data_IF_451517470794
#
_entry.id   IF_451517470794
#
_cell.length_a   1.000
_cell.length_b   1.000
_cell.length_c   1.000
_cell.angle_alpha   90.00
_cell.angle_beta   90.00
_cell.angle_gamma   90.00
#
_symmetry.space_group_name_H-M   'P 1'
#
loop_
_entity.id
_entity.type
_entity.pdbx_description
1 polymer ?
#
# COMPACT_ATOMS: atom_id res chain seq x y z
N UNK A 1 31.39 12.49 27.57
CA UNK A 1 30.23 11.60 28.07
C UNK A 1 29.01 11.51 26.95
N UNK A 2 28.91 10.05 25.84
CA UNK A 2 27.57 9.91 25.64
C UNK A 2 26.29 9.62 26.44
N UNK A 3 25.80 10.66 27.23
CA UNK A 3 24.57 9.84 27.48
C UNK A 3 23.56 8.94 26.74
N UNK A 4 23.31 8.08 27.08
CA UNK A 4 22.60 6.87 26.18
C UNK A 4 21.34 7.46 25.40
N UNK A 5 20.81 7.40 24.65
CA UNK A 5 19.48 7.77 24.12
C UNK A 5 18.41 7.61 24.99
N UNK A 6 17.74 8.38 25.57
CA UNK A 6 16.56 8.25 26.40
C UNK A 6 14.86 8.94 25.47
N UNK A 7 14.34 8.30 24.89
CA UNK A 7 13.22 8.76 23.84
C UNK A 7 12.11 9.41 24.63
N UNK A 8 11.49 8.62 25.54
CA UNK A 8 10.96 8.92 26.38
C UNK A 8 10.64 10.07 27.58
N UNK A 9 11.80 10.05 27.87
CA UNK A 9 13.09 10.72 28.89
C UNK A 9 11.90 10.26 30.21
N UNK A 10 11.87 8.77 30.81
CA UNK A 10 11.66 7.98 31.58
C UNK A 10 12.87 7.94 32.50
N UNK A 11 14.22 7.98 32.12
CA UNK A 11 15.28 7.24 32.86
C UNK A 11 16.00 6.28 32.77
N UNK A 12 15.47 5.63 31.88
CA UNK A 12 15.55 4.37 31.39
C UNK A 12 16.00 4.59 30.03
N UNK A 13 17.04 3.63 29.15
CA UNK A 13 17.73 3.91 28.08
C UNK A 13 16.90 3.32 27.16
N UNK A 14 16.77 3.60 25.43
CA UNK A 14 16.28 3.08 24.42
C UNK A 14 17.09 1.82 24.45
N UNK A 15 17.83 1.63 24.85
CA UNK A 15 18.56 -0.20 24.67
C UNK A 15 18.41 -1.05 25.68
N UNK A 16 18.05 -0.33 26.82
CA UNK A 16 17.42 -1.74 27.82
C UNK A 16 15.59 -1.40 27.99
N UNK A 17 14.90 -0.22 27.17
CA UNK A 17 13.64 -0.34 27.27
C UNK A 17 13.00 -0.98 26.51
N UNK A 18 11.82 -1.46 26.48
CA UNK A 18 10.41 -2.08 25.79
C UNK A 18 9.61 -1.59 25.34
N UNK A 19 9.87 0.20 25.62
CA UNK A 19 8.62 0.90 25.24
C UNK A 19 9.28 1.81 24.97
N UNK A 20 10.08 2.17 24.06
CA UNK A 20 10.59 3.73 24.01
C UNK A 20 10.28 5.06 23.77
N UNK A 21 9.25 5.18 23.61
CA UNK A 21 7.85 6.29 23.82
C UNK A 21 6.76 6.25 24.46
N UNK A 22 6.86 5.09 25.29
CA UNK A 22 6.02 4.84 26.21
C UNK A 22 4.51 5.08 26.24
N UNK A 23 3.95 4.65 25.04
CA UNK A 23 2.79 5.18 24.17
C UNK A 23 1.70 3.35 24.55
N UNK A 24 2.55 2.69 25.32
CA UNK A 24 1.79 1.48 25.58
C UNK A 24 1.94 -0.02 24.66
N UNK A 25 2.68 0.79 23.84
CA UNK A 25 2.70 -0.30 22.60
C UNK A 25 4.41 -0.78 22.74
N UNK A 26 5.01 -2.02 23.05
CA UNK A 26 6.10 -2.65 23.09
C UNK A 26 6.86 -2.30 21.18
N UNK A 27 8.45 -1.97 21.85
CA UNK A 27 8.64 -1.67 20.18
C UNK A 27 9.01 -2.97 19.77
N UNK A 28 8.95 -4.37 19.98
CA UNK A 28 9.11 -5.27 19.73
C UNK A 28 7.43 -5.82 18.07
N UNK A 29 6.39 -5.02 18.55
CA UNK A 29 4.86 -4.96 18.51
C UNK A 29 5.00 -3.56 17.31
N UNK A 30 5.73 -2.72 17.79
CA UNK A 30 5.39 -1.35 17.58
C UNK A 30 6.37 -0.97 15.82
N UNK A 31 5.75 -0.82 15.11
CA UNK A 31 6.16 0.28 13.65
C UNK A 31 6.66 1.30 13.78
N UNK A 32 6.73 2.37 14.45
CA UNK A 32 7.18 3.29 15.23
C UNK A 32 7.76 3.80 16.65
N UNK A 33 8.42 2.35 17.13
CA UNK A 33 9.23 2.54 18.40
C UNK A 33 9.76 3.94 18.88
N UNK A 34 9.89 5.19 18.87
CA UNK A 34 10.28 6.55 18.96
C UNK A 34 8.84 7.66 18.84
N UNK A 35 7.72 7.20 18.44
CA UNK A 35 7.00 8.28 18.30
C UNK A 35 5.86 7.76 18.56
N UNK A 36 5.39 7.49 20.08
CA UNK A 36 4.19 7.56 20.79
C UNK A 36 2.67 7.75 20.46
N UNK A 37 2.90 9.03 19.45
CA UNK A 37 1.58 9.21 18.42
C UNK A 37 1.00 8.06 17.47
N UNK A 38 2.40 7.03 17.13
CA UNK A 38 1.71 6.58 15.90
C UNK A 38 2.65 4.91 16.07
N UNK A 39 1.53 3.93 15.81
CA UNK A 39 1.73 2.56 16.62
C UNK A 39 1.69 1.66 15.34
N UNK A 40 1.61 1.78 14.36
CA UNK A 40 0.50 0.96 12.87
C UNK A 40 0.57 1.22 11.66
N UNK A 41 1.44 0.84 10.38
CA UNK A 41 0.92 1.02 9.33
C UNK A 41 0.56 -0.02 8.61
N UNK A 42 -1.08 -0.40 8.82
CA UNK A 42 -1.50 -1.12 8.13
C UNK A 42 -1.47 -1.39 6.67
N UNK A 43 -0.97 0.30 5.98
CA UNK A 43 -0.99 -0.12 4.63
C UNK A 43 0.76 -0.17 4.06
N UNK A 44 1.53 -0.02 4.71
CA UNK A 44 3.23 -0.23 4.51
C UNK A 44 3.69 0.44 3.94
N UNK A 45 3.20 2.23 3.77
CA UNK A 45 3.60 3.13 3.30
C UNK A 45 4.79 4.40 4.11
N UNK A 46 4.78 3.41 5.52
CA UNK A 46 5.77 4.40 5.64
C UNK A 46 5.18 5.91 6.79
N UNK A 47 3.72 5.65 6.84
CA UNK A 47 3.16 6.80 7.89
C UNK A 47 2.57 6.07 8.97
N UNK A 48 2.19 6.28 9.68
CA UNK A 48 1.56 6.23 11.04
C UNK A 48 -0.12 5.92 10.71
N UNK A 49 -0.74 5.28 10.61
CA UNK A 49 -2.25 5.24 10.80
C UNK A 49 -3.34 6.29 11.88
N UNK A 50 -2.34 6.71 12.75
CA UNK A 50 -3.03 7.41 13.83
C UNK A 50 -3.26 8.96 12.81
N UNK A 51 -1.90 9.35 12.23
CA UNK A 51 -1.85 10.79 11.68
C UNK A 51 -2.05 10.88 10.01
N UNK A 52 -2.47 9.56 9.47
CA UNK A 52 -2.65 8.93 8.20
C UNK A 52 -3.19 8.29 8.25
N UNK A 53 -4.66 8.38 8.21
CA UNK A 53 -6.03 7.48 7.88
C UNK A 53 -6.03 6.58 6.59
N UNK A 54 -5.91 5.16 6.82
CA UNK A 54 -6.21 4.52 5.07
C UNK A 54 -7.19 5.11 4.42
N UNK A 55 -7.22 5.34 3.42
CA UNK A 55 -7.54 5.40 2.39
C UNK A 55 -8.67 4.71 1.71
N UNK A 56 -9.66 5.29 0.96
CA UNK A 56 -10.58 3.93 0.81
C UNK A 56 -9.73 2.82 -0.15
N UNK A 57 -8.87 3.03 -1.25
CA UNK A 57 -8.10 2.18 -1.74
C UNK A 57 -7.50 0.89 -0.83
N UNK A 58 -6.74 1.64 0.10
CA UNK A 58 -5.99 0.39 1.03
C UNK A 58 -6.81 0.06 1.94
N UNK A 59 -8.11 0.66 2.59
CA UNK A 59 -8.89 -0.69 2.88
C UNK A 59 -9.55 -1.81 2.08
N UNK A 60 -9.88 -1.62 0.71
CA UNK A 60 -10.23 -2.69 -0.18
C UNK A 60 -9.59 -3.42 -0.52
N UNK A 61 -8.01 -3.03 -0.08
CA UNK A 61 -6.47 -4.17 -0.59
C UNK A 61 -6.28 -4.68 0.84
N UNK A 62 -6.63 -4.26 2.18
CA UNK A 62 -6.61 -5.09 3.58
C UNK A 62 -7.49 -6.11 3.50
N UNK A 63 -8.78 -5.93 2.96
CA UNK A 63 -9.89 -6.84 2.79
C UNK A 63 -10.46 -7.33 1.89
N UNK A 64 -9.73 -7.77 1.23
CA UNK A 64 -10.38 -8.19 -0.28
C UNK A 64 -11.79 -8.78 -0.56
N UNK A 65 -12.00 -9.99 0.73
CA UNK A 65 -12.55 -10.91 1.02
C UNK A 65 -14.31 -9.81 0.72
N UNK A 66 -14.31 -8.99 2.04
CA UNK A 66 -15.43 -8.31 2.32
C UNK A 66 -16.02 -7.26 1.26
N UNK A 67 -15.06 -6.66 0.98
CA UNK A 67 -14.70 -6.12 -0.09
C UNK A 67 -15.48 -6.61 -1.53
N UNK A 68 -14.97 -7.81 -1.88
CA UNK A 68 -16.04 -8.16 -3.21
C UNK A 68 -17.83 -8.86 -2.49
N UNK A 69 -17.37 -9.14 -1.30
CA UNK A 69 -18.90 -9.21 -0.75
C UNK A 69 -19.81 -8.15 -1.07
N UNK A 70 -19.65 -6.87 -0.35
CA UNK A 70 -19.94 -5.80 -0.76
C UNK A 70 -20.41 -5.20 -2.06
N UNK A 71 -19.58 -5.84 -2.74
CA UNK A 71 -19.59 -4.78 -4.34
C UNK A 71 -20.89 -6.14 -4.87
N UNK A 72 -20.61 -7.65 -4.44
CA UNK A 72 -21.71 -8.29 -5.48
C UNK A 72 -23.01 -8.01 -4.77
N UNK A 73 -23.28 -7.89 -3.16
CA UNK A 73 -24.83 -7.08 -3.01
C UNK A 73 -24.85 -5.71 -3.64
N UNK A 74 -24.41 -4.77 -3.76
CA UNK A 74 -24.25 -3.78 -4.22
C UNK A 74 -25.36 -4.20 -5.90
N UNK A 75 -24.40 -4.92 -6.57
CA UNK A 75 -25.08 -5.57 -7.88
C UNK A 75 -26.29 -5.93 -7.86
N UNK A 76 -26.44 -6.75 -6.96
CA UNK A 76 -27.51 -8.35 -6.76
C UNK A 76 -28.52 -6.54 -6.46
N UNK A 77 -28.56 -5.90 -5.68
CA UNK A 77 -29.75 -4.72 -5.62
C UNK A 77 -30.00 -3.91 -7.10
N UNK A 78 -28.78 -3.56 -7.29
CA UNK A 78 -28.48 -2.47 -8.72
C UNK A 78 -29.79 -3.62 -9.56
N UNK A 79 -29.01 -5.04 -9.76
CA UNK A 79 -29.96 -6.10 -10.52
C UNK A 79 -31.21 -6.17 -10.44
N UNK A 80 -31.31 -6.08 -9.23
CA UNK A 80 -33.18 -6.23 -8.65
C UNK A 80 -33.89 -4.77 -9.14
N UNK A 81 -33.18 -3.52 -8.61
CA UNK A 81 -34.16 -2.73 -9.26
C UNK A 81 -33.56 -2.55 -10.87
N UNK A 82 -33.30 -2.50 -11.59
CA UNK A 82 -33.08 -2.48 -13.19
C UNK A 82 -34.06 -3.80 -13.33
N UNK A 83 -34.31 -5.23 -12.54
CA UNK A 83 -35.40 -5.99 -13.05
C UNK A 83 -36.87 -5.57 -13.01
N UNK A 84 -36.54 -4.61 -11.26
CA UNK A 84 -38.04 -4.31 -10.60
C UNK A 84 -38.89 -3.00 -12.39
N UNK A 85 -38.11 -2.33 -12.52
CA UNK A 85 -38.22 -0.95 -13.05
C UNK A 85 -38.33 -1.64 -14.52
N UNK A 86 -37.63 -2.39 -14.95
CA UNK A 86 -38.54 -3.23 -16.44
C UNK A 86 -39.34 -4.02 -16.43
N UNK A 87 -39.62 -5.02 -15.22
CA UNK A 87 -40.75 -5.66 -14.68
C UNK A 87 -41.40 -4.97 -14.76
N UNK A 88 -42.13 -3.60 -14.34
CA UNK A 88 -43.39 -2.52 -14.46
C UNK A 88 -43.85 -2.03 -15.89
N UNK A 89 -42.60 -2.20 -16.76
CA UNK A 89 -42.67 -2.04 -18.34
C UNK A 89 -42.60 -3.16 -19.03
N UNK A 90 -42.44 -4.62 -18.60
CA UNK A 90 -41.87 -5.94 -19.47
C UNK A 90 -43.26 -6.63 -19.80
N UNK A 91 -44.36 -5.77 -20.01
CA UNK A 91 -45.51 -6.44 -21.00
C UNK A 91 -45.50 -6.43 -22.38
N UNK A 92 -44.59 -5.65 -22.56
CA UNK A 92 -44.26 -4.92 -24.24
C UNK A 92 -42.69 -5.48 -24.53
N UNK A 93 -41.21 -5.90 -23.83
CA UNK A 93 -40.36 -6.07 -24.43
C UNK A 93 -40.19 -7.00 -24.95
N UNK A 94 -40.80 -7.99 -24.55
CA UNK A 94 -40.87 -9.30 -25.06
C UNK A 94 -40.62 -9.93 -26.23
N UNK A 95 -41.68 -9.20 -26.76
CA UNK A 95 -41.76 -9.11 -28.26
C UNK A 95 -41.09 -7.97 -29.45
N UNK A 96 -40.41 -7.45 -28.82
CA UNK A 96 -39.25 -6.32 -29.25
C UNK A 96 -38.07 -6.73 -29.55
N UNK A 97 -37.62 -8.18 -29.03
CA UNK A 97 -36.09 -8.46 -29.71
C UNK A 97 -36.25 -9.48 -29.74
N UNK A 98 -37.74 -10.29 -30.14
CA UNK A 98 -37.67 -11.88 -30.76
C UNK A 98 -37.60 -11.79 -32.23
N UNK A 99 -38.80 -10.48 -32.70
CA UNK A 99 -38.98 -10.41 -34.35
C UNK A 99 -38.23 -9.81 -35.79
N UNK A 100 -37.00 -9.23 -35.08
CA UNK A 100 -36.40 -7.99 -35.59
C UNK A 100 -35.29 -8.71 -36.40
N UNK A 101 -34.86 -9.96 -36.34
CA UNK A 101 -32.96 -10.08 -36.59
C UNK A 101 -33.69 -11.29 -37.77
N UNK A 102 -35.03 -12.29 -37.96
CA UNK A 102 -34.98 -13.20 -39.07
C UNK A 102 -35.45 -12.84 -40.04
N UNK A 103 -36.71 -11.90 -40.21
CA UNK A 103 -37.63 -11.35 -41.20
C UNK A 103 -36.92 -11.02 -42.69
N UNK A 104 -36.00 -9.98 -42.55
CA UNK A 104 -34.99 -9.92 -43.27
C UNK A 104 -34.52 -10.05 -44.37
N UNK A 105 -34.40 -11.42 -44.39
CA UNK A 105 -33.29 -12.20 -45.85
C UNK A 105 -34.54 -12.90 -46.64
N UNK A 106 -35.61 -13.14 -46.28
CA UNK A 106 -36.29 -13.79 -47.33
C UNK A 106 -37.56 -12.73 -47.77
N UNK A 107 -37.34 -11.66 -47.51
CA UNK A 107 -38.07 -10.08 -47.81
C UNK A 107 -37.18 -9.59 -49.33
N UNK A 108 -36.83 -10.30 -50.33
CA UNK A 108 -36.20 -9.96 -51.18
C UNK A 108 -37.18 -9.96 -52.04
N UNK A 109 -37.91 -9.63 -52.96
CA UNK A 109 -38.90 -10.09 -53.98
C UNK A 109 -37.74 -10.42 -55.56
N UNK A 110 -36.74 -9.68 -55.49
CA UNK A 110 -35.57 -10.19 -56.14
C UNK A 110 -34.86 -11.37 -56.39
N UNK A 111 -34.73 -11.45 -55.20
CA UNK A 111 -34.50 -12.94 -54.99
C UNK A 111 -35.34 -14.13 -55.29
N UNK A 112 -36.71 -14.14 -54.87
CA UNK A 112 -37.77 -14.64 -55.21
C UNK A 112 -38.00 -15.46 -56.27
N UNK A 113 -37.91 -14.36 -57.72
CA UNK A 113 -37.77 -14.67 -58.53
C UNK A 113 -36.78 -15.09 -59.50
N UNK A 114 -35.60 -14.75 -59.01
CA UNK A 114 -34.56 -15.35 -59.48
C UNK A 114 -34.26 -17.27 -58.98
N UNK A 115 -35.07 -17.18 -57.42
CA UNK A 115 -34.71 -18.92 -57.41
C UNK A 115 -35.99 -20.01 -58.23
N UNK A 116 -36.93 -18.67 -59.02
CA UNK A 116 -38.04 -19.79 -59.18
C UNK A 116 -37.35 -19.94 -60.98
N UNK A 117 -36.30 -18.77 -61.31
CA UNK A 117 -35.74 -18.83 -62.59
C UNK A 117 -34.77 -20.10 -62.77
N UNK A 118 -33.76 -20.55 -62.03
CA UNK A 118 -33.14 -21.38 -61.99
C UNK A 118 -33.44 -22.93 -61.37
N UNK A 119 -34.55 -23.15 -61.12
CA UNK A 119 -35.15 -24.29 -61.11
C UNK A 119 -35.59 -25.08 -61.59
N UNK A 120 -35.37 -24.59 -63.21
CA UNK A 120 -35.73 -26.13 -64.44
C UNK A 120 -34.63 -25.85 -65.52
N UNK A 121 -33.62 -25.57 -64.93
CA UNK A 121 -32.45 -25.53 -65.92
C UNK A 121 -31.29 -26.85 -65.20
N UNK A 122 -31.60 -28.00 -66.17
CA UNK A 122 -30.33 -29.17 -66.01
C UNK A 122 -29.08 -29.13 -65.97
N UNK A 123 -28.41 -29.68 -64.65
CA UNK A 123 -27.22 -29.05 -64.16
C UNK A 123 -25.99 -29.25 -65.34
N UNK A 124 -25.67 -28.26 -65.51
CA UNK A 124 -24.14 -27.95 -66.25
C UNK A 124 -23.14 -28.49 -66.20
N UNK A 125 -22.35 -28.93 -67.16
CA UNK A 125 -21.24 -30.38 -67.04
C UNK A 125 -19.91 -29.45 -66.17
N UNK A 126 -19.54 -30.10 -64.82
CA UNK A 126 -18.42 -29.46 -64.03
C UNK A 126 -17.07 -28.77 -65.01
N UNK A 127 -16.69 -27.56 -64.24
CA UNK A 127 -16.06 -27.26 -64.65
C UNK A 127 -14.43 -27.34 -65.18
N UNK A 128 -13.81 -26.97 -66.43
CA UNK A 128 -12.90 -27.98 -66.56
C UNK A 128 -11.57 -27.30 -65.06
N UNK A 129 -10.73 -28.29 -65.05
CA UNK A 129 -9.67 -27.87 -64.03
C UNK A 129 -8.77 -26.84 -63.75
N UNK A 130 -8.75 -26.73 -62.92
CA UNK A 130 -7.92 -25.24 -62.77
C UNK A 130 -6.92 -25.04 -63.27
N UNK A 131 -6.32 -24.43 -64.30
CA UNK A 131 -4.83 -24.09 -64.61
C UNK A 131 -3.95 -24.54 -63.75
N UNK A 132 -3.25 -24.75 -63.54
CA UNK A 132 -1.91 -24.95 -62.56
C UNK A 132 -1.83 -23.78 -62.36
N UNK A 133 -1.55 -22.56 -61.39
CA UNK A 133 -0.75 -21.36 -61.11
C UNK A 133 0.59 -21.65 -61.27
N UNK A 134 1.70 -20.22 -62.06
CA UNK A 134 2.34 -21.06 -62.02
C UNK A 134 3.33 -20.20 -61.05
N UNK A 135 4.49 -21.42 -60.82
CA UNK A 135 5.53 -21.11 -59.37
C UNK A 135 5.81 -19.31 -59.32
N UNK A 136 5.44 -19.09 -57.69
CA UNK A 136 5.96 -18.14 -57.11
C UNK A 136 7.17 -17.48 -57.69
N UNK A 137 7.49 -16.40 -58.23
CA UNK A 137 9.02 -15.50 -58.38
C UNK A 137 9.56 -15.82 -57.34
N UNK A 138 11.16 -16.60 -57.53
CA UNK A 138 12.01 -16.53 -56.08
C UNK A 138 11.96 -15.26 -56.11
N UNK A 139 12.20 -14.34 -54.68
CA UNK A 139 12.21 -13.11 -53.99
C UNK A 139 14.50 -13.09 -54.07
N UNK A 140 14.57 -12.75 -55.11
CA UNK A 140 15.99 -12.28 -54.98
C UNK A 140 16.50 -11.33 -53.64
N UNK A 141 17.57 -11.56 -53.03
CA UNK A 141 17.79 -10.72 -52.14
C UNK A 141 18.38 -9.70 -52.65
N UNK A 142 17.69 -8.14 -52.30
CA UNK A 142 18.45 -6.81 -52.77
C UNK A 142 19.45 -6.52 -51.81
N UNK A 143 20.56 -6.10 -51.89
CA UNK A 143 21.56 -5.87 -50.89
C UNK A 143 21.33 -4.75 -49.16
N UNK A 144 21.72 -5.76 -48.38
CA UNK A 144 21.49 -4.88 -47.15
C UNK A 144 21.83 -3.46 -46.94
N UNK A 145 21.50 -2.48 -46.85
CA UNK A 145 21.95 -1.28 -46.56
C UNK A 145 23.08 -1.12 -45.38
N UNK A 146 24.06 -0.55 -45.60
CA UNK A 146 24.94 -0.37 -44.99
C UNK A 146 25.27 0.36 -43.86
N UNK A 147 25.43 -0.80 -42.76
CA UNK A 147 25.13 0.06 -41.44
C UNK A 147 25.90 1.43 -40.99
N UNK A 148 24.93 2.85 -41.39
CA UNK A 148 25.24 3.63 -40.68
C UNK A 148 25.53 3.62 -39.30
N UNK A 149 26.44 4.17 -39.00
CA UNK A 149 26.70 3.88 -37.50
C UNK A 149 25.95 5.06 -36.88
N UNK A 150 25.01 5.23 -35.69
CA UNK A 150 24.23 6.35 -35.10
C UNK A 150 24.83 7.22 -34.27
N UNK A 151 24.53 8.71 -35.62
CA UNK A 151 25.33 9.58 -34.61
C UNK A 151 25.32 10.10 -32.79
N UNK A 152 26.22 10.16 -32.41
CA UNK A 152 25.70 10.25 -30.99
C UNK A 152 24.65 11.15 -30.73
N UNK A 153 23.23 10.85 -30.04
CA UNK A 153 22.27 11.75 -29.80
C UNK A 153 22.97 12.41 -28.88
N UNK A 154 22.42 13.78 -28.67
CA UNK A 154 22.81 14.90 -28.21
C UNK A 154 22.26 14.49 -26.36
N UNK A 155 22.82 15.01 -25.51
CA UNK A 155 22.61 14.70 -24.59
C UNK A 155 21.61 15.35 -23.98
N UNK A 156 20.32 14.41 -23.94
CA UNK A 156 19.27 15.78 -23.62
C UNK A 156 19.82 15.81 -21.94
N UNK A 157 19.94 17.00 -21.18
CA UNK A 157 19.75 17.50 -20.14
C UNK A 157 18.47 16.82 -19.95
N UNK A 158 18.08 16.13 -18.81
CA UNK A 158 17.21 15.75 -17.96
C UNK A 158 16.14 17.20 -17.94
N UNK A 159 15.33 17.48 -18.08
CA UNK A 159 15.11 18.80 -17.02
C UNK A 159 14.89 18.80 -15.60
N UNK A 160 15.81 19.41 -14.45
CA UNK A 160 15.69 19.37 -13.24
C UNK A 160 14.18 19.46 -13.00
N UNK A 161 13.58 18.30 -12.08
CA UNK A 161 12.28 18.65 -11.65
C UNK A 161 12.08 19.25 -11.31
N UNK A 162 10.77 20.19 -11.46
CA UNK A 162 10.28 21.54 -10.44
C UNK A 162 10.93 21.29 -8.95
N UNK A 163 11.24 22.26 -8.78
CA UNK A 163 11.90 21.91 -6.86
C UNK A 163 10.27 21.41 -6.17
N UNK A 164 10.16 20.71 -5.05
CA UNK A 164 8.93 20.74 -4.76
C UNK A 164 8.51 21.94 -3.96
N UNK A 165 7.34 22.72 -4.05
CA UNK A 165 7.24 23.72 -3.65
C UNK A 165 7.34 23.98 -2.25
N UNK A 166 7.77 25.03 -1.63
CA UNK A 166 8.40 25.40 -0.28
C UNK A 166 7.45 24.71 0.84
N UNK A 167 7.89 23.66 1.86
CA UNK A 167 7.11 23.28 2.76
C UNK A 167 5.72 24.22 2.95
N UNK A 168 4.64 24.02 3.49
CA UNK A 168 3.45 25.00 4.43
C UNK A 168 4.54 25.09 5.46
N UNK A 169 4.59 26.34 6.07
CA UNK A 169 5.17 27.12 7.17
C UNK A 169 4.51 26.03 8.38
N UNK A 170 5.83 25.43 8.83
CA UNK A 170 5.49 24.53 10.11
C UNK A 170 4.36 25.08 11.01
N UNK A 171 3.17 24.14 11.27
CA UNK A 171 2.38 24.77 12.44
C UNK A 171 2.85 25.40 13.55
N UNK A 172 2.49 26.23 14.14
CA UNK A 172 3.16 27.19 15.62
C UNK A 172 3.26 26.17 16.44
N UNK A 173 4.64 25.69 16.92
CA UNK A 173 4.94 24.57 18.14
C UNK A 173 3.45 24.82 19.02
N UNK A 174 2.98 23.75 19.16
CA UNK A 174 2.04 23.30 20.17
C UNK A 174 2.61 23.84 21.53
N UNK A 175 1.58 24.33 22.07
CA UNK A 175 1.73 24.62 23.19
C UNK A 175 2.38 23.30 24.47
N UNK A 176 3.40 24.00 25.09
CA UNK A 176 4.43 22.86 25.82
C UNK A 176 3.08 21.26 26.55
N UNK A 177 1.93 22.14 26.55
CA UNK A 177 1.34 21.19 27.62
C UNK A 177 -0.16 20.28 26.66
N UNK A 178 0.22 20.76 25.32
CA UNK A 178 -0.52 19.74 24.57
C UNK A 178 0.47 18.40 24.62
N UNK A 179 0.33 18.02 25.01
CA UNK A 179 0.37 16.53 25.11
C UNK A 179 -0.73 15.54 24.29
N UNK A 180 -1.07 16.16 23.12
CA UNK A 180 -1.97 15.09 22.33
C UNK A 180 -1.83 13.42 23.48
N UNK A 181 -2.87 13.24 24.07
CA UNK A 181 -3.15 11.83 24.51
C UNK A 181 -2.64 10.82 24.15
N UNK A 182 -1.84 10.15 24.22
CA UNK A 182 -1.41 8.59 23.30
C UNK A 182 -2.88 8.34 22.89
N UNK A 183 -2.68 7.50 21.61
CA UNK A 183 -4.12 7.24 21.00
C UNK A 183 -4.22 6.00 21.39
N UNK A 184 -5.40 5.91 21.44
CA UNK A 184 -5.74 4.38 22.36
C UNK A 184 -5.31 3.04 21.67
N UNK A 185 -4.74 1.97 22.62
CA UNK A 185 -3.83 1.04 22.14
C UNK A 185 -4.75 0.34 20.99
N UNK A 186 -4.18 -0.55 19.68
CA UNK A 186 -5.46 -1.33 18.68
C UNK A 186 -5.56 -2.56 20.06
N UNK A 187 -7.07 -2.99 19.64
CA UNK A 187 -7.84 -3.32 20.07
C UNK A 187 -6.72 -4.81 20.27
N UNK A 188 -7.11 -5.50 21.41
CA UNK A 188 -6.24 -6.57 22.07
C UNK A 188 -5.22 -6.21 22.67
N UNK A 189 -4.73 -5.30 22.59
CA UNK A 189 -3.38 -4.68 23.27
C UNK A 189 -3.58 -3.64 24.87
N UNK A 190 -4.79 -3.40 25.32
CA UNK A 190 -5.08 -2.81 26.28
C UNK A 190 -4.81 -3.11 27.79
N UNK A 191 -3.48 -4.31 27.85
CA UNK A 191 -2.94 -4.44 29.10
C UNK A 191 -1.72 -5.36 29.05
N UNK A 192 -0.97 -4.59 27.88
CA UNK A 192 0.37 -5.14 27.65
C UNK A 192 1.03 -3.62 27.55
N UNK A 193 0.92 -2.54 27.94
CA UNK A 193 1.30 -1.18 28.90
C UNK A 193 2.23 -1.82 29.79
N UNK A 194 3.14 -1.92 29.90
CA UNK A 194 4.60 -2.06 31.27
C UNK A 194 3.95 -0.80 32.21
N UNK A 195 4.18 -1.15 33.22
CA UNK A 195 3.76 -0.68 34.67
C UNK A 195 5.04 0.03 34.04
N UNK A 196 3.98 1.43 34.12
CA UNK A 196 4.97 2.73 34.65
C UNK A 196 6.28 2.57 35.60
N UNK A 197 7.36 3.04 35.30
CA UNK A 197 8.87 2.88 35.81
C UNK A 197 8.27 3.28 37.38
N UNK A 198 8.92 2.22 38.33
CA UNK A 198 8.73 2.37 39.83
C UNK A 198 9.88 3.12 40.09
N UNK A 199 10.11 4.21 39.85
CA UNK A 199 11.01 5.41 40.64
C UNK A 199 12.29 4.59 40.10
N UNK A 200 13.19 5.40 41.01
CA UNK A 200 14.63 5.54 40.52
C UNK A 200 15.12 4.35 40.72
N UNK A 201 15.64 3.48 39.87
CA UNK A 201 16.61 2.38 39.80
C UNK A 201 17.21 2.79 40.63
N UNK A 202 17.78 1.86 42.17
CA UNK A 202 18.89 2.20 43.15
C UNK A 202 19.74 1.05 43.43
N UNK A 203 20.87 0.96 43.65
CA UNK A 203 21.28 -0.28 44.10
C UNK A 203 21.99 0.52 45.06
N UNK A 204 22.14 -0.64 46.38
CA UNK A 204 22.63 -0.38 47.81
C UNK A 204 24.13 -0.47 47.77
N UNK A 205 24.57 -0.80 46.78
CA UNK A 205 26.23 -1.48 46.81
C UNK A 205 26.90 -0.91 45.09
N UNK A 206 28.38 -0.36 45.39
CA UNK A 206 28.87 -0.58 44.01
C UNK A 206 29.09 -2.06 43.20
N UNK A 207 28.75 -3.17 44.50
CA UNK A 207 29.33 -4.33 43.70
C UNK A 207 27.79 -4.88 42.93
N UNK A 208 26.61 -4.25 42.81
CA UNK A 208 25.86 -4.60 42.52
C UNK A 208 25.78 -3.77 41.01
N UNK A 209 26.66 -2.83 40.86
CA UNK A 209 26.32 -2.43 39.51
C UNK A 209 26.89 -2.93 38.42
N UNK A 210 26.35 -2.50 37.18
CA UNK A 210 26.64 -3.52 35.80
C UNK A 210 28.06 -3.72 35.20
N UNK A 211 28.57 -5.01 35.01
CA UNK A 211 30.10 -5.11 34.74
C UNK A 211 30.62 -3.94 33.46
N UNK A 212 32.35 -3.63 33.70
CA UNK A 212 32.17 -3.17 32.40
C UNK A 212 32.58 -2.13 32.11
N UNK A 213 32.05 -0.84 33.60
CA UNK A 213 31.89 0.37 33.10
C UNK A 213 32.99 1.21 33.55
N UNK A 214 32.56 2.99 33.03
CA UNK A 214 33.87 3.56 33.88
C UNK A 214 33.38 4.44 34.47
N UNK A 215 34.42 4.50 35.58
CA UNK A 215 34.11 5.58 36.51
C UNK A 215 34.83 6.91 36.58
N UNK A 216 34.15 7.80 36.62
CA UNK A 216 34.25 9.56 36.57
C UNK A 216 34.28 9.96 37.85
N UNK A 217 35.85 10.80 38.19
CA UNK A 217 35.97 11.27 39.76
C UNK A 217 35.43 12.50 39.56
N UNK A 218 33.92 13.24 39.50
CA UNK A 218 33.72 14.02 39.83
C UNK A 218 32.97 13.90 41.20
N UNK A 219 32.51 15.08 41.71
CA UNK A 219 31.46 14.96 43.14
C UNK A 219 30.25 15.59 42.71
N UNK A 220 29.22 14.63 42.67
CA UNK A 220 29.19 12.98 43.07
C UNK A 220 29.76 12.38 42.20
N UNK A 221 30.28 11.21 42.82
CA UNK A 221 31.31 10.09 42.01
C UNK A 221 30.22 9.53 40.87
N UNK A 222 30.71 9.38 39.49
CA UNK A 222 29.34 9.12 38.58
C UNK A 222 30.19 7.74 38.07
N UNK A 223 29.35 6.53 37.14
CA UNK A 223 29.63 5.31 37.14
C UNK A 223 28.81 5.15 35.50
N UNK A 224 29.25 4.81 34.48
CA UNK A 224 28.88 4.93 33.45
C UNK A 224 29.01 3.24 33.11
N UNK A 225 28.41 2.19 32.91
CA UNK A 225 27.89 0.77 32.28
C UNK A 225 28.56 0.45 31.21
N UNK A 226 29.00 -0.83 30.56
CA UNK A 226 28.49 -1.12 29.38
C UNK A 226 26.88 -1.26 28.84
N UNK A 227 25.97 -1.47 29.82
CA UNK A 227 24.34 -1.91 29.64
C UNK A 227 24.45 -0.48 30.41
N UNK A 228 23.74 0.39 29.23
CA UNK A 228 23.39 1.81 29.35
C UNK A 228 22.67 2.78 30.20
N UNK A 229 23.15 3.97 31.01
CA UNK A 229 22.63 4.80 32.05
C UNK A 229 24.62 5.31 32.74
N UNK A 230 23.99 6.34 33.52
CA UNK A 230 25.02 7.03 34.30
C UNK A 230 24.76 6.57 35.81
N UNK A 231 25.15 6.37 36.12
CA UNK A 231 25.12 5.64 38.04
C UNK A 231 25.67 7.06 38.88
N UNK A 232 24.76 7.60 39.79
CA UNK A 232 25.62 8.34 40.30
C UNK A 232 25.36 7.95 42.05
N UNK A 233 26.66 8.23 42.48
CA UNK A 233 26.89 8.27 43.74
C UNK A 233 25.83 8.89 45.26
N UNK A 234 24.99 8.59 45.81
CA UNK A 234 24.36 9.21 46.55
C UNK A 234 24.72 9.55 48.06
N UNK A 235 24.49 10.38 48.87
CA UNK A 235 25.16 10.65 50.05
C UNK A 235 25.49 9.41 51.14
N UNK A 236 23.91 8.77 50.84
CA UNK A 236 24.28 7.20 51.77
C UNK A 236 25.03 6.28 50.99
N UNK A 237 25.56 6.71 50.08
CA UNK A 237 26.96 5.02 49.41
C UNK A 237 25.75 3.99 48.34
N UNK A 238 24.49 4.89 48.77
CA UNK A 238 23.46 3.90 47.30
C UNK A 238 24.05 4.59 45.99
N UNK A 239 24.00 3.96 44.81
CA UNK A 239 23.64 4.29 43.60
C UNK A 239 22.14 4.64 42.90
N UNK A 240 21.75 5.85 42.65
CA UNK A 240 21.08 6.22 41.44
C UNK A 240 21.72 6.03 40.23
N UNK A 241 20.41 5.79 39.10
CA UNK A 241 21.15 5.81 37.60
C UNK A 241 19.67 6.87 37.85
N UNK A 242 20.74 7.44 36.08
CA UNK A 242 20.43 8.99 35.81
C UNK A 242 19.96 9.19 34.48
#
# INVERSE_FOLDING_TARGET
TVMPADNDGDGTCDAIDADDDNDGVLDEVDVFPFDGAEWEDRNGDGLGDNGHPLTLVDKMKLNPVLTVVVFALILAVFAGIAAFTMGRRAGQAEEAWKDDEYQRYDQQPALREEKSRWADDEAPPPPPARPISPPEPEVVPEPEPEAEEPEPEPEMEQPESPLPPPAPPSPPPLPPDFVKPPPPPPPGFEGLAPPEPEGPVTVDSWEDLPDGGDYVQTEPMQYTGEDCGTWVRQPDDSWELQ
#
